data_IF_397363466489
#
_entry.id   IF_397363466489
#
_cell.length_a   1.000
_cell.length_b   1.000
_cell.length_c   1.000
_cell.angle_alpha   90.00
_cell.angle_beta   90.00
_cell.angle_gamma   90.00
#
_symmetry.space_group_name_H-M   'P 1'
#
loop_
_entity.id
_entity.type
_entity.pdbx_description
1 polymer ?
#
# COMPACT_ATOMS: atom_id res chain seq x y z
N UNK A 1 -52.46 76.39 8.34
CA UNK A 1 -52.65 74.96 8.99
C UNK A 1 -52.19 73.62 8.16
N UNK A 2 -50.87 73.47 7.45
CA UNK A 2 -50.07 72.50 7.95
C UNK A 2 -50.06 71.65 6.74
N UNK A 3 -48.80 71.20 6.19
CA UNK A 3 -48.84 70.26 5.78
C UNK A 3 -47.45 69.45 5.94
N UNK A 4 -48.06 67.83 5.94
CA UNK A 4 -47.19 67.17 6.33
C UNK A 4 -46.18 67.00 5.58
N UNK A 5 -44.77 66.66 5.04
CA UNK A 5 -44.20 66.51 4.17
C UNK A 5 -43.45 65.05 5.21
N UNK A 6 -43.64 63.70 4.85
CA UNK A 6 -42.99 62.50 5.68
C UNK A 6 -41.75 62.60 5.33
N UNK A 7 -40.84 62.43 5.88
CA UNK A 7 -39.63 62.29 5.10
C UNK A 7 -39.04 61.05 5.94
N UNK A 8 -39.15 60.06 5.00
CA UNK A 8 -38.64 58.69 5.28
C UNK A 8 -36.87 58.92 5.19
N UNK A 9 -36.40 57.98 6.47
CA UNK A 9 -34.43 58.22 6.47
C UNK A 9 -34.26 57.17 5.37
N UNK A 10 -33.32 58.00 4.41
CA UNK A 10 -32.63 57.24 3.38
C UNK A 10 -31.32 56.72 3.41
N UNK A 11 -30.75 56.81 5.35
CA UNK A 11 -29.77 56.15 6.26
C UNK A 11 -30.29 55.15 6.65
N UNK A 12 -31.51 53.99 6.35
CA UNK A 12 -31.44 52.89 6.72
C UNK A 12 -31.20 51.88 5.48
N UNK A 13 -31.36 51.65 4.33
CA UNK A 13 -31.35 51.25 2.95
C UNK A 13 -29.83 51.45 2.79
N UNK A 14 -29.06 52.16 2.88
CA UNK A 14 -27.77 52.48 2.41
C UNK A 14 -26.74 50.71 3.30
N UNK A 15 -27.06 51.34 4.91
CA UNK A 15 -26.29 50.20 5.41
C UNK A 15 -26.95 48.59 5.12
N UNK A 16 -27.61 48.55 4.80
CA UNK A 16 -28.62 47.04 4.28
C UNK A 16 -27.90 46.68 3.08
N UNK A 17 -28.11 47.68 2.03
CA UNK A 17 -26.83 47.13 1.03
C UNK A 17 -25.66 46.74 0.95
N UNK A 18 -25.10 47.87 2.04
CA UNK A 18 -23.59 47.37 2.42
C UNK A 18 -23.53 46.17 2.80
N UNK A 19 -24.22 45.40 4.42
CA UNK A 19 -24.57 43.89 5.01
C UNK A 19 -24.52 43.19 3.53
N UNK A 20 -25.56 43.63 2.67
CA UNK A 20 -25.72 42.21 1.69
C UNK A 20 -24.39 42.02 1.00
N UNK A 21 -23.41 43.26 0.27
CA UNK A 21 -22.61 43.14 -0.52
C UNK A 21 -21.58 42.49 0.41
N UNK A 22 -21.06 43.24 1.89
CA UNK A 22 -20.02 41.95 2.45
C UNK A 22 -20.44 40.61 2.55
N UNK A 23 -22.23 40.38 2.84
CA UNK A 23 -22.70 38.95 2.91
C UNK A 23 -21.74 38.15 1.65
N UNK A 24 -22.00 38.43 0.62
CA UNK A 24 -22.23 37.99 -0.95
C UNK A 24 -20.82 37.72 -1.17
N UNK A 25 -19.72 38.42 -0.83
CA UNK A 25 -18.24 38.42 -0.74
C UNK A 25 -17.55 37.41 0.23
N UNK A 26 -18.61 37.00 1.46
CA UNK A 26 -17.85 36.20 2.34
C UNK A 26 -18.83 34.85 1.76
N UNK A 27 -19.41 34.51 0.99
CA UNK A 27 -19.38 33.48 0.45
C UNK A 27 -19.12 32.65 -0.62
N UNK A 28 -18.72 33.65 -1.31
CA UNK A 28 -17.48 33.52 -2.48
C UNK A 28 -15.99 33.02 -1.86
N UNK A 29 -15.90 33.81 -0.76
CA UNK A 29 -14.68 33.36 0.18
C UNK A 29 -14.44 31.45 0.86
N UNK A 30 -15.69 31.12 0.89
CA UNK A 30 -15.95 30.13 1.66
C UNK A 30 -16.28 29.29 0.76
N UNK A 31 -16.76 29.10 -0.79
CA UNK A 31 -16.25 28.48 -1.73
C UNK A 31 -15.36 27.70 -2.38
N UNK A 32 -14.06 28.07 -1.83
CA UNK A 32 -12.88 27.07 -1.82
C UNK A 32 -13.65 25.47 -1.63
N UNK A 33 -13.90 24.49 -2.30
CA UNK A 33 -14.21 23.51 -2.54
C UNK A 33 -12.34 22.64 -2.24
N UNK A 34 -12.39 22.47 -1.34
CA UNK A 34 -10.90 21.90 -1.25
C UNK A 34 -10.71 20.74 -2.38
N UNK A 35 -9.76 20.70 -3.50
CA UNK A 35 -9.27 19.67 -3.97
C UNK A 35 -9.30 18.49 -3.47
N UNK A 36 -9.74 17.32 -3.52
CA UNK A 36 -9.48 16.25 -3.07
C UNK A 36 -8.27 16.13 -2.59
N UNK A 37 -7.73 15.48 -1.86
CA UNK A 37 -6.16 15.83 -1.47
C UNK A 37 -5.88 14.31 -2.55
N UNK A 38 -4.53 14.53 -3.14
CA UNK A 38 -4.39 13.25 -3.92
C UNK A 38 -3.82 11.62 -2.74
N UNK A 39 -5.14 11.13 -2.89
CA UNK A 39 -5.02 10.14 -2.16
C UNK A 39 -3.89 9.19 -2.65
N UNK A 40 -2.49 9.64 -2.62
CA UNK A 40 -1.94 9.11 -3.37
C UNK A 40 -1.10 7.52 -2.33
N UNK A 41 -1.43 6.27 -2.36
CA UNK A 41 -1.28 5.09 -1.80
C UNK A 41 0.23 5.01 -1.82
N UNK A 42 0.80 4.60 -0.57
CA UNK A 42 1.87 3.96 -0.43
C UNK A 42 1.86 2.45 -0.21
N UNK A 43 2.16 1.60 -1.02
CA UNK A 43 2.61 0.32 -1.11
C UNK A 43 3.65 -0.58 -0.85
N UNK A 44 3.73 -1.45 0.49
CA UNK A 44 4.78 -2.00 0.15
C UNK A 44 4.61 -3.42 0.04
N UNK A 45 5.21 -4.02 -0.39
CA UNK A 45 5.17 -5.29 -0.24
C UNK A 45 6.46 -6.27 0.33
N UNK A 46 5.99 -7.25 0.53
CA UNK A 46 7.44 -7.73 1.57
C UNK A 46 7.07 -8.94 1.76
N UNK A 47 7.84 -10.05 2.20
CA UNK A 47 8.13 -11.20 2.69
C UNK A 47 9.14 -11.80 3.34
N UNK A 48 9.36 -13.47 3.52
CA UNK A 48 10.57 -13.82 4.14
C UNK A 48 11.18 -14.96 3.43
N UNK A 49 11.93 -14.86 3.50
CA UNK A 49 13.24 -16.47 2.86
C UNK A 49 13.19 -16.72 3.98
N UNK A 50 13.39 -18.14 4.26
CA UNK A 50 14.27 -18.63 5.09
C UNK A 50 14.99 -20.18 4.54
N UNK A 51 15.91 -20.93 5.38
CA UNK A 51 16.34 -22.38 5.02
C UNK A 51 16.06 -23.27 6.45
N UNK A 52 14.83 -23.67 5.80
CA UNK A 52 14.42 -25.18 6.15
C UNK A 52 15.36 -26.12 6.41
N UNK A 53 16.36 -26.11 7.38
CA UNK A 53 17.57 -27.06 7.34
C UNK A 53 16.80 -28.53 7.48
N UNK A 54 15.80 -28.87 8.14
CA UNK A 54 15.02 -30.09 8.47
C UNK A 54 14.15 -30.61 7.00
N UNK A 55 14.47 -29.99 6.20
CA UNK A 55 13.60 -30.56 5.17
C UNK A 55 11.68 -30.80 5.78
N UNK A 56 11.16 -30.14 6.63
CA UNK A 56 10.16 -31.02 7.13
C UNK A 56 8.67 -29.43 6.09
N UNK A 57 9.17 -28.42 5.23
CA UNK A 57 8.22 -27.33 4.50
C UNK A 57 7.57 -25.97 5.69
N UNK A 58 8.39 -26.88 6.67
CA UNK A 58 7.63 -25.16 7.72
C UNK A 58 9.29 -24.86 8.21
N UNK A 59 8.69 -23.72 8.84
CA UNK A 59 9.59 -22.62 9.60
C UNK A 59 9.48 -23.66 11.06
N UNK A 60 10.90 -24.08 11.58
CA UNK A 60 11.61 -25.03 12.54
C UNK A 60 12.15 -24.34 13.32
N UNK A 61 12.85 -24.72 14.57
CA UNK A 61 13.73 -23.74 15.74
C UNK A 61 15.03 -24.09 15.02
N UNK A 62 15.44 -25.09 14.04
CA UNK A 62 16.51 -24.96 13.15
C UNK A 62 16.90 -24.34 12.31
N UNK A 63 15.11 -23.56 11.41
CA UNK A 63 15.61 -22.70 10.64
C UNK A 63 16.04 -21.32 10.81
N UNK A 64 16.99 -21.25 9.63
CA UNK A 64 17.31 -19.71 10.23
C UNK A 64 16.71 -18.63 8.68
N UNK A 65 16.62 -17.31 9.31
CA UNK A 65 16.40 -16.13 7.50
C UNK A 65 17.88 -16.07 6.95
N UNK A 66 17.37 -16.82 5.74
CA UNK A 66 18.18 -16.56 4.76
C UNK A 66 18.67 -15.51 3.83
N UNK A 67 19.83 -14.59 4.38
CA UNK A 67 20.03 -13.35 3.51
C UNK A 67 20.66 -13.40 1.98
N UNK A 68 20.37 -13.27 1.27
CA UNK A 68 21.52 -12.63 -0.17
C UNK A 68 20.27 -13.78 -1.41
N UNK A 69 19.06 -14.16 -0.84
CA UNK A 69 18.34 -14.77 -1.79
C UNK A 69 17.41 -13.73 -2.66
N UNK A 70 17.27 -14.71 -3.93
CA UNK A 70 17.17 -13.37 -4.84
C UNK A 70 15.20 -14.16 -5.32
N UNK A 71 14.36 -13.52 -5.26
CA UNK A 71 12.70 -13.61 -5.63
C UNK A 71 12.52 -12.51 -6.61
N UNK A 72 11.72 -12.96 -7.03
CA UNK A 72 11.24 -12.61 -8.13
C UNK A 72 9.29 -11.80 -7.71
N UNK A 73 8.66 -10.57 -7.69
CA UNK A 73 7.95 -10.23 -6.57
C UNK A 73 7.22 -9.75 -7.98
N UNK A 74 6.17 -10.05 -8.58
CA UNK A 74 4.59 -10.10 -9.64
C UNK A 74 3.65 -9.58 -8.75
N UNK A 75 3.37 -8.42 -8.71
CA UNK A 75 2.09 -8.20 -8.50
C UNK A 75 1.56 -7.13 -9.66
N UNK A 76 -0.29 -7.19 -9.53
CA UNK A 76 -1.37 -6.72 -10.73
C UNK A 76 -1.84 -5.89 -9.73
N UNK A 77 -2.22 -4.84 -10.13
CA UNK A 77 -3.29 -3.89 -9.18
C UNK A 77 -4.22 -3.17 -10.28
N UNK A 78 -5.11 -3.10 -9.84
CA UNK A 78 -6.14 -2.49 -10.76
C UNK A 78 -6.46 -0.71 -10.47
N UNK A 79 -6.18 -0.49 -11.18
CA UNK A 79 -6.30 1.42 -11.24
C UNK A 79 -7.92 1.59 -10.98
N UNK A 80 -8.06 2.43 -10.70
CA UNK A 80 -9.40 3.12 -10.14
C UNK A 80 -9.22 4.38 -11.04
N UNK A 81 -9.58 4.29 -12.37
CA UNK A 81 -9.24 5.88 -13.39
C UNK A 81 -11.29 5.70 -13.75
N UNK A 82 -11.99 7.03 -13.61
CA UNK A 82 -12.97 7.27 -14.20
C UNK A 82 -12.97 7.09 -15.87
N UNK A 83 -14.30 6.06 -15.89
CA UNK A 83 -14.36 5.57 -17.45
C UNK A 83 -13.16 4.24 -17.46
N UNK A 84 -12.21 3.61 -17.65
CA UNK A 84 -10.87 2.89 -17.97
C UNK A 84 -11.15 1.74 -16.60
N UNK A 85 -10.69 0.37 -17.03
CA UNK A 85 -10.52 -0.72 -16.20
C UNK A 85 -9.27 -0.83 -16.54
N UNK A 86 -8.03 -0.14 -15.70
CA UNK A 86 -6.80 -0.03 -15.99
C UNK A 86 -6.13 -0.96 -15.50
N UNK A 87 -4.95 -1.77 -15.17
CA UNK A 87 -4.37 -2.40 -14.45
C UNK A 87 -2.69 -2.22 -14.72
N UNK A 88 -1.88 -2.29 -13.61
CA UNK A 88 -0.51 -1.93 -13.52
C UNK A 88 -0.28 -3.29 -12.59
N UNK A 89 0.68 -3.85 -13.94
CA UNK A 89 1.64 -4.61 -13.03
C UNK A 89 2.75 -4.32 -12.94
N UNK A 90 3.36 -4.74 -11.58
CA UNK A 90 4.71 -4.39 -11.36
C UNK A 90 5.61 -6.09 -10.99
N UNK A 91 6.98 -6.07 -12.10
CA UNK A 91 7.63 -7.41 -11.79
C UNK A 91 8.86 -6.98 -11.63
N UNK A 92 9.38 -7.22 -10.21
CA UNK A 92 11.21 -7.36 -10.47
C UNK A 92 11.67 -8.31 -9.52
N UNK A 93 12.87 -8.61 -9.65
CA UNK A 93 14.17 -9.24 -8.79
C UNK A 93 14.14 -8.10 -7.41
N UNK A 94 14.67 -8.99 -6.27
CA UNK A 94 14.86 -8.47 -5.20
C UNK A 94 16.05 -9.49 -4.00
N UNK A 95 16.65 -9.02 -3.55
CA UNK A 95 17.20 -9.70 -2.79
C UNK A 95 17.06 -9.39 -1.23
N UNK A 96 17.26 -10.60 -0.66
CA UNK A 96 16.66 -10.82 0.39
C UNK A 96 17.90 -9.98 1.75
N UNK A 97 16.95 -9.19 2.89
CA UNK A 97 18.36 -8.44 3.41
C UNK A 97 18.98 -9.22 4.77
N UNK A 98 19.41 -8.79 5.59
CA UNK A 98 20.53 -9.42 6.65
C UNK A 98 18.89 -10.16 7.43
N UNK A 99 17.80 -10.10 7.58
CA UNK A 99 16.68 -10.62 8.16
C UNK A 99 16.23 -11.81 6.96
N UNK A 100 16.95 -12.02 5.71
CA UNK A 100 16.06 -12.59 5.04
C UNK A 100 14.46 -12.08 4.46
N UNK A 101 14.61 -10.74 4.56
CA UNK A 101 13.24 -9.74 4.11
C UNK A 101 13.88 -9.22 3.07
N UNK A 102 12.76 -9.77 2.06
CA UNK A 102 12.77 -9.64 0.56
C UNK A 102 11.59 -7.52 0.62
N UNK A 103 11.23 -6.80 0.17
CA UNK A 103 10.60 -5.74 -0.07
C UNK A 103 10.96 -5.09 -1.17
N UNK A 104 9.50 -4.42 -2.00
CA UNK A 104 9.12 -3.92 -2.84
C UNK A 104 8.30 -2.45 -2.68
N UNK A 105 8.71 -1.70 -2.49
CA UNK A 105 8.15 -0.12 -2.47
C UNK A 105 7.34 0.30 -3.81
N UNK A 106 6.18 0.29 -3.77
CA UNK A 106 5.88 1.04 -4.77
C UNK A 106 5.29 2.53 -4.93
N UNK A 107 5.72 3.40 -5.12
CA UNK A 107 5.22 4.68 -5.43
C UNK A 107 3.83 4.91 -5.84
N UNK A 108 2.98 6.04 -5.25
CA UNK A 108 2.04 6.40 -5.28
C UNK A 108 1.64 6.41 -7.01
N UNK A 109 0.57 5.83 -7.55
CA UNK A 109 0.95 5.74 -8.85
C UNK A 109 -1.53 6.48 -8.95
N UNK A 110 -1.37 7.26 -9.80
CA UNK A 110 -2.92 7.59 -9.33
C UNK A 110 -3.78 6.73 -9.81
N UNK A 111 -4.81 6.67 -9.18
CA UNK A 111 -6.03 5.61 -9.42
C UNK A 111 -5.39 4.42 -8.84
N UNK A 112 -4.57 3.72 -7.95
CA UNK A 112 -3.92 3.00 -7.09
C UNK A 112 -4.62 3.01 -5.46
N UNK A 113 -6.29 2.39 -5.06
CA UNK A 113 -6.10 2.93 -3.80
C UNK A 113 -5.89 1.55 -2.72
N UNK A 114 -5.96 2.14 -1.48
CA UNK A 114 -5.59 0.87 -0.22
C UNK A 114 -6.78 0.57 0.24
N UNK A 115 -7.24 -0.99 -0.93
CA UNK A 115 -8.65 -1.64 -0.53
C UNK A 115 -8.24 -2.35 0.81
N UNK A 116 -9.45 -2.37 1.90
CA UNK A 116 -9.27 -3.21 3.04
C UNK A 116 -10.04 -4.19 2.64
N UNK A 117 -10.32 -4.72 1.26
CA UNK A 117 -10.48 -6.33 0.73
C UNK A 117 -9.62 -6.09 -0.31
N UNK A 118 -9.29 -7.37 -0.63
CA UNK A 118 -8.35 -8.29 -1.80
C UNK A 118 -9.66 -8.54 -2.63
N UNK A 119 -9.29 -7.89 -3.73
CA UNK A 119 -10.39 -9.04 -4.69
C UNK A 119 -9.94 -8.34 -6.17
N UNK A 120 -9.13 -7.05 -5.85
CA UNK A 120 -8.62 -6.17 -7.53
C UNK A 120 -7.22 -6.67 -7.68
N UNK A 121 -6.71 -6.86 -6.69
CA UNK A 121 -5.05 -7.08 -6.82
C UNK A 121 -4.59 -7.92 -5.98
N UNK A 122 -2.96 -8.57 -6.76
CA UNK A 122 -3.12 -9.76 -6.51
C UNK A 122 -1.18 -9.48 -6.42
N UNK A 123 -0.58 -9.92 -5.54
CA UNK A 123 0.40 -9.97 -5.40
C UNK A 123 1.33 -11.27 -4.88
N UNK A 124 2.33 -11.55 -5.88
CA UNK A 124 2.75 -13.31 -5.73
C UNK A 124 4.43 -12.90 -5.16
N UNK A 125 5.66 -14.20 -4.72
CA UNK A 125 6.69 -14.13 -5.05
C UNK A 125 7.10 -15.76 -5.25
N UNK A 126 7.85 -15.42 -6.20
CA UNK A 126 8.95 -16.61 -6.18
C UNK A 126 10.67 -17.05 -6.24
N UNK A 127 10.82 -18.13 -5.86
CA UNK A 127 12.30 -18.03 -5.48
C UNK A 127 12.97 -18.04 -7.00
N UNK A 128 14.21 -17.56 -7.69
CA UNK A 128 14.83 -17.42 -8.69
C UNK A 128 16.25 -18.20 -8.13
N UNK A 129 17.13 -17.62 -7.14
CA UNK A 129 18.04 -18.49 -6.62
C UNK A 129 18.82 -17.97 -5.65
N UNK A 130 20.04 -18.35 -4.89
CA UNK A 130 20.52 -18.03 -3.53
C UNK A 130 22.23 -18.04 -3.94
N UNK A 131 22.52 -17.54 -3.40
CA UNK A 131 24.19 -17.35 -3.22
C UNK A 131 24.74 -18.88 -2.35
N UNK A 132 24.27 -18.91 -1.49
CA UNK A 132 24.12 -19.88 -0.13
C UNK A 132 24.38 -21.08 -0.80
N UNK A 133 25.31 -21.86 -0.42
CA UNK A 133 26.13 -23.40 -1.04
C UNK A 133 25.28 -24.44 -0.33
N UNK A 134 24.54 -24.00 1.23
CA UNK A 134 24.27 -25.45 2.13
C UNK A 134 22.76 -25.20 2.00
N UNK A 135 22.20 -24.17 1.48
CA UNK A 135 21.13 -24.36 1.53
C UNK A 135 20.26 -23.78 0.41
N UNK A 136 20.46 -24.71 -0.85
CA UNK A 136 20.05 -23.87 -2.71
C UNK A 136 18.99 -24.61 -3.24
N UNK A 137 18.28 -25.83 -2.18
CA UNK A 137 17.36 -26.72 -3.23
C UNK A 137 15.95 -25.96 -3.10
N UNK A 138 15.19 -25.48 -3.59
CA UNK A 138 13.93 -24.71 -3.53
C UNK A 138 13.00 -25.49 -2.84
N UNK A 139 12.59 -25.09 -1.26
CA UNK A 139 11.33 -25.82 -0.43
C UNK A 139 10.07 -25.05 -1.05
N UNK A 140 9.34 -24.17 -0.41
CA UNK A 140 8.31 -23.19 -0.82
C UNK A 140 8.69 -22.39 -2.02
N UNK A 141 8.15 -22.77 -3.12
CA UNK A 141 8.98 -21.75 -4.62
C UNK A 141 7.96 -20.51 -4.73
N UNK A 142 7.39 -20.48 -4.40
CA UNK A 142 6.34 -19.58 -4.76
C UNK A 142 5.18 -19.52 -3.75
N UNK A 143 5.04 -18.32 -3.47
CA UNK A 143 3.86 -17.77 -2.25
C UNK A 143 2.44 -18.06 -2.98
N UNK A 144 1.44 -18.77 -2.03
CA UNK A 144 -0.18 -19.25 -2.20
C UNK A 144 -0.54 -18.20 -2.04
N UNK A 145 -0.64 -17.17 -0.70
CA UNK A 145 -1.09 -16.51 0.08
C UNK A 145 -0.76 -14.67 -0.08
N UNK A 146 -1.61 -13.62 -0.31
CA UNK A 146 -1.15 -12.38 0.36
C UNK A 146 -2.49 -11.90 1.50
N UNK A 147 -1.43 -11.06 2.30
CA UNK A 147 -2.33 -10.21 3.25
C UNK A 147 -2.02 -9.28 3.41
N UNK A 148 -2.90 -8.18 2.96
CA UNK A 148 -2.83 -7.11 2.46
C UNK A 148 -3.33 -6.25 3.58
N UNK A 149 -2.69 -5.45 4.58
CA UNK A 149 -2.54 -4.17 5.79
C UNK A 149 -3.00 -3.09 5.42
N UNK A 150 -4.07 -2.87 5.67
CA UNK A 150 -4.20 -1.41 5.63
C UNK A 150 -3.90 -0.41 7.40
N UNK A 151 -2.63 0.44 7.35
CA UNK A 151 -2.28 1.45 8.11
C UNK A 151 -3.68 1.78 8.47
N UNK A 152 -3.81 2.57 9.50
CA UNK A 152 -4.44 3.58 9.97
C UNK A 152 -3.89 5.06 10.27
N UNK A 153 -2.73 4.98 9.25
CA UNK A 153 -1.88 6.35 9.22
C UNK A 153 -2.76 6.00 7.38
N UNK A 154 -3.01 7.73 7.27
CA UNK A 154 -3.58 7.79 5.80
C UNK A 154 -3.02 7.43 4.87
N UNK A 155 -2.99 6.62 3.64
CA UNK A 155 -2.25 6.10 2.50
C UNK A 155 -1.57 5.18 2.60
N UNK A 156 -1.20 4.65 4.13
CA UNK A 156 -0.21 3.46 3.58
C UNK A 156 -0.55 1.67 3.63
N UNK A 157 -0.37 0.93 2.96
CA UNK A 157 -0.63 -0.14 2.39
C UNK A 157 0.35 -1.02 2.67
N UNK A 158 0.45 -2.13 3.20
CA UNK A 158 1.47 -3.06 3.47
C UNK A 158 0.75 -4.94 3.21
N UNK A 159 1.31 -5.49 2.04
CA UNK A 159 1.06 -6.48 1.50
C UNK A 159 2.01 -7.36 2.24
N UNK A 160 1.55 -8.47 2.90
CA UNK A 160 2.72 -9.29 3.77
C UNK A 160 2.51 -10.59 2.42
N UNK A 161 3.38 -11.58 2.59
CA UNK A 161 2.82 -12.39 1.33
C UNK A 161 3.66 -13.48 2.14
N UNK A 162 3.36 -14.89 1.92
CA UNK A 162 3.69 -15.91 2.67
C UNK A 162 5.07 -16.55 2.49
N UNK A 163 5.64 -16.80 3.45
CA UNK A 163 7.58 -17.39 3.46
C UNK A 163 7.48 -17.96 2.41
N UNK A 164 8.70 -17.60 1.88
CA UNK A 164 9.28 -18.86 0.85
C UNK A 164 10.93 -19.03 1.53
N UNK A 165 11.10 -20.80 0.81
CA UNK A 165 12.30 -21.43 1.65
C UNK A 165 12.87 -22.32 0.08
N UNK A 166 14.38 -21.80 1.28
CA UNK A 166 14.99 -23.15 0.51
C UNK A 166 15.66 -24.10 1.67
N UNK A 167 15.92 -25.24 1.09
CA UNK A 167 16.48 -26.76 2.04
C UNK A 167 17.80 -26.76 1.65
N UNK A 168 19.00 -27.59 2.66
CA UNK A 168 19.73 -28.38 2.18
C UNK A 168 19.50 -29.47 1.20
N UNK A 169 20.41 -29.60 0.90
CA UNK A 169 20.79 -31.16 -0.49
C UNK A 169 20.16 -32.27 0.17
N UNK A 170 20.88 -32.90 1.79
CA UNK A 170 21.03 -33.48 2.56
C UNK A 170 20.30 -33.48 3.51
N UNK A 171 19.54 -33.70 4.26
CA UNK A 171 18.99 -33.63 5.70
C UNK A 171 19.95 -33.97 6.95
N UNK A 172 19.89 -33.13 8.04
CA UNK A 172 21.10 -33.56 9.01
C UNK A 172 20.25 -34.51 9.86
N UNK A 173 20.32 -35.84 10.32
CA UNK A 173 19.69 -36.53 11.10
C UNK A 173 19.85 -36.58 12.58
N UNK A 174 20.80 -36.18 12.72
CA UNK A 174 21.78 -36.16 13.92
C UNK A 174 21.03 -34.54 14.31
N UNK A 175 20.72 -33.85 13.95
CA UNK A 175 20.52 -32.35 14.01
C UNK A 175 18.79 -32.13 14.14
N UNK A 176 17.64 -32.72 13.09
CA UNK A 176 16.61 -32.85 12.88
C UNK A 176 15.72 -33.91 13.23
N UNK A 177 16.43 -34.67 14.49
CA UNK A 177 15.77 -35.88 14.23
C UNK A 177 15.30 -37.20 13.17
N UNK A 178 14.73 -38.34 13.28
CA UNK A 178 13.89 -38.87 12.31
C UNK A 178 12.95 -38.55 11.62
#
# INVERSE_FOLDING_TARGET
MWKFVSHLPKFAAMNLMILFLFSSLFIKAFSLKPEPAKNNAQITVMGLVYCDICSNNSFSRHSYFLPGAEVQIACNFRAFVPKTREQVSFSVNRTTDKHGVYRLEIPSVDGIACAEAAIASSCQASLVGTSSTSCNIPGHRSTTDQIAIKSRHPNLCIYSLTALSFRPSKRNVALCGK
#
